data_IF_553985071017
#
_entry.id   IF_553985071017
#
_cell.length_a   1.000
_cell.length_b   1.000
_cell.length_c   1.000
_cell.angle_alpha   90.00
_cell.angle_beta   90.00
_cell.angle_gamma   90.00
#
_symmetry.space_group_name_H-M   'P 1'
#
loop_
_entity.id
_entity.type
_entity.pdbx_description
1 polymer ?
#
# COMPACT_ATOMS: atom_id res chain seq x y z
N UNK A 1 -16.51 49.92 -22.01
CA UNK A 1 -15.50 50.82 -21.25
C UNK A 1 -17.27 51.08 -20.36
N UNK A 2 -17.52 50.23 -19.03
CA UNK A 2 -16.73 49.11 -18.18
C UNK A 2 -17.89 48.28 -17.53
N UNK A 3 -17.36 46.96 -17.56
CA UNK A 3 -17.69 46.00 -16.59
C UNK A 3 -16.68 45.08 -16.46
N UNK A 4 -15.57 45.42 -16.01
CA UNK A 4 -14.70 44.20 -15.68
C UNK A 4 -13.84 44.92 -14.50
N UNK A 5 -14.51 44.30 -13.08
CA UNK A 5 -13.89 44.49 -11.71
C UNK A 5 -14.69 44.13 -10.85
N UNK A 6 -14.97 42.88 -11.03
CA UNK A 6 -15.11 42.43 -9.18
C UNK A 6 -15.73 40.95 -8.98
N UNK A 7 -14.92 40.19 -9.30
CA UNK A 7 -14.50 38.94 -8.78
C UNK A 7 -13.32 38.80 -8.01
N UNK A 8 -13.21 39.68 -7.07
CA UNK A 8 -13.03 39.57 -5.74
C UNK A 8 -12.28 38.10 -5.78
N UNK A 9 -11.16 37.96 -5.27
CA UNK A 9 -10.61 36.61 -4.54
C UNK A 9 -10.85 35.71 -4.22
N UNK A 10 -11.61 34.61 -4.63
CA UNK A 10 -11.31 33.79 -4.06
C UNK A 10 -10.20 32.84 -4.45
N UNK A 11 -9.65 33.27 -2.80
CA UNK A 11 -8.38 32.42 -2.58
C UNK A 11 -8.72 31.07 -2.13
N UNK A 12 -8.56 30.30 -3.07
CA UNK A 12 -9.03 29.22 -3.23
C UNK A 12 -8.34 28.15 -2.02
N UNK A 13 -8.80 27.87 -0.89
CA UNK A 13 -8.37 27.29 -0.12
C UNK A 13 -7.51 25.58 -0.39
N UNK A 14 -6.19 25.78 -0.98
CA UNK A 14 -5.86 24.60 -1.79
C UNK A 14 -5.51 23.56 -0.47
N UNK A 15 -6.34 22.09 -0.83
CA UNK A 15 -5.58 20.89 0.00
C UNK A 15 -4.07 20.00 -0.72
N UNK A 16 -3.09 20.07 0.23
CA UNK A 16 -2.36 19.19 -0.43
C UNK A 16 -1.89 18.38 0.39
N UNK A 17 -1.80 17.07 -0.41
CA UNK A 17 -1.50 15.57 0.05
C UNK A 17 -0.37 15.18 -0.47
N UNK A 18 0.86 16.55 -0.61
CA UNK A 18 2.51 16.59 -0.52
C UNK A 18 3.42 16.12 0.35
N UNK A 19 2.70 16.04 1.60
CA UNK A 19 3.33 15.91 3.01
C UNK A 19 2.59 14.99 3.52
N UNK A 20 1.43 14.07 2.52
CA UNK A 20 1.06 12.99 3.79
C UNK A 20 1.80 11.74 4.04
N UNK A 21 2.33 11.52 5.19
CA UNK A 21 2.96 10.27 5.95
C UNK A 21 2.35 9.41 6.00
N UNK A 22 1.54 9.12 6.14
CA UNK A 22 0.64 8.09 6.87
C UNK A 22 -1.23 7.96 6.68
N UNK A 23 -1.24 7.07 5.94
CA UNK A 23 -2.76 6.84 5.61
C UNK A 23 -3.07 5.36 6.70
N UNK A 24 -4.52 5.23 7.32
CA UNK A 24 -5.56 4.86 7.71
C UNK A 24 -6.76 4.12 7.09
N UNK A 25 -6.56 2.98 6.79
CA UNK A 25 -7.86 2.47 6.20
C UNK A 25 -8.43 1.72 7.28
N UNK A 26 -9.69 2.07 7.84
CA UNK A 26 -10.35 1.62 9.15
C UNK A 26 -11.92 1.19 8.91
N UNK A 27 -12.59 0.33 9.98
CA UNK A 27 -13.95 0.00 9.79
C UNK A 27 -14.32 -0.31 8.59
N UNK A 28 -13.05 -1.77 7.57
CA UNK A 28 -13.44 -2.29 6.95
C UNK A 28 -14.41 -3.15 6.91
N UNK A 29 -16.16 -3.00 6.92
CA UNK A 29 -17.15 -3.85 7.09
C UNK A 29 -17.30 -4.82 6.20
N UNK A 30 -16.85 -5.97 5.40
CA UNK A 30 -16.81 -6.41 4.28
C UNK A 30 -16.87 -5.55 2.68
N UNK A 31 -16.59 -4.28 2.84
CA UNK A 31 -16.23 -3.18 1.87
C UNK A 31 -14.74 -3.18 1.94
N UNK A 32 -14.22 -2.96 0.38
CA UNK A 32 -13.11 -2.65 0.25
C UNK A 32 -12.95 -1.49 -0.65
N UNK A 33 -12.41 -0.81 -0.68
CA UNK A 33 -11.36 0.33 -1.24
C UNK A 33 -11.04 -0.04 -2.47
N UNK A 34 -12.27 0.58 -3.62
CA UNK A 34 -11.67 0.40 -4.94
C UNK A 34 -10.61 0.51 -4.70
N UNK A 35 -9.87 -0.20 -6.58
CA UNK A 35 -8.79 0.24 -7.00
C UNK A 35 -8.54 1.35 -7.31
N UNK A 36 -9.48 2.48 -7.72
CA UNK A 36 -8.92 3.62 -7.64
C UNK A 36 -8.61 4.45 -7.01
N UNK A 37 -9.03 4.16 -5.45
CA UNK A 37 -8.80 4.89 -4.25
C UNK A 37 -7.30 4.40 -4.04
N UNK A 38 -6.70 2.63 -4.20
CA UNK A 38 -5.27 2.52 -4.12
C UNK A 38 -4.09 2.69 -5.30
N UNK A 39 -4.85 3.29 -6.85
CA UNK A 39 -4.45 3.67 -6.88
C UNK A 39 -4.16 5.14 -6.91
N UNK A 40 -4.77 5.92 -6.58
CA UNK A 40 -4.14 7.03 -5.87
C UNK A 40 -3.24 7.17 -4.82
N UNK A 41 -3.25 6.50 -3.98
CA UNK A 41 -2.72 6.09 -2.71
C UNK A 41 -1.00 5.82 -3.36
N UNK A 42 -1.07 5.27 -4.27
CA UNK A 42 -0.18 4.36 -4.78
C UNK A 42 0.78 5.96 -5.49
N UNK A 43 0.69 6.97 -5.79
CA UNK A 43 1.00 8.01 -6.24
C UNK A 43 1.19 9.30 -5.08
N UNK A 44 1.32 8.52 -4.31
CA UNK A 44 1.40 9.65 -2.92
C UNK A 44 3.27 9.44 -2.10
N UNK A 45 4.09 10.48 -2.68
CA UNK A 45 5.36 10.31 -2.82
C UNK A 45 5.90 10.64 -1.33
N UNK A 46 5.32 10.87 -0.48
CA UNK A 46 5.47 10.73 0.89
C UNK A 46 5.14 9.89 1.90
N UNK A 47 4.36 8.74 1.87
CA UNK A 47 3.48 7.95 2.02
C UNK A 47 4.94 6.65 2.85
N UNK A 48 4.97 6.69 3.82
CA UNK A 48 5.84 5.20 4.44
C UNK A 48 5.29 4.82 5.19
N UNK A 49 4.24 4.87 5.64
CA UNK A 49 3.10 4.12 6.91
C UNK A 49 1.48 4.42 6.35
N UNK A 50 1.23 2.69 6.10
CA UNK A 50 -0.02 2.57 5.89
C UNK A 50 -0.21 1.46 7.07
N UNK A 51 -1.61 1.49 7.63
CA UNK A 51 -2.64 0.85 8.25
C UNK A 51 -3.86 0.90 7.77
N UNK A 52 -4.01 -0.80 7.41
CA UNK A 52 -5.71 -1.32 6.93
C UNK A 52 -5.86 -1.83 7.78
N UNK A 53 -7.07 -1.63 8.56
CA UNK A 53 -8.26 -2.06 9.19
C UNK A 53 -9.28 -2.80 9.24
N UNK A 54 -9.83 -3.91 9.07
CA UNK A 54 -11.34 -4.36 8.40
C UNK A 54 -11.27 -6.17 9.10
N UNK A 55 -12.84 -6.37 9.34
CA UNK A 55 -13.29 -7.70 9.46
C UNK A 55 -13.04 -8.87 8.66
N UNK A 56 -12.98 -8.46 7.31
CA UNK A 56 -12.48 -9.47 6.24
C UNK A 56 -11.41 -8.30 5.51
N UNK A 57 -10.28 -9.05 5.22
CA UNK A 57 -9.17 -7.97 4.36
C UNK A 57 -9.14 -8.74 3.40
N UNK A 58 -9.21 -8.19 2.56
CA UNK A 58 -9.24 -8.62 1.01
C UNK A 58 -7.99 -8.81 0.38
N UNK A 59 -7.27 -9.27 -0.93
CA UNK A 59 -6.39 -9.36 -1.82
C UNK A 59 -6.23 -7.81 -2.35
N UNK A 60 -5.89 -6.74 -1.60
CA UNK A 60 -5.86 -5.29 -1.63
C UNK A 60 -4.41 -4.96 -1.64
N UNK A 61 -3.84 -5.64 -0.80
CA UNK A 61 -2.05 -5.71 -1.20
C UNK A 61 -1.28 -5.88 -2.34
N UNK A 62 -2.09 -6.73 -3.27
CA UNK A 62 -1.31 -6.57 -4.88
C UNK A 62 -1.40 -5.31 -5.19
N UNK A 63 -2.64 -4.33 -5.08
CA UNK A 63 -2.75 -3.15 -5.99
C UNK A 63 -2.40 -2.06 -5.37
N UNK A 64 -1.88 -2.47 -4.04
CA UNK A 64 -0.50 -1.36 -3.50
C UNK A 64 0.59 -1.11 -4.24
N UNK A 65 0.74 -1.94 -5.02
CA UNK A 65 2.06 -2.30 -5.89
C UNK A 65 2.47 -2.54 -7.30
N UNK A 66 0.86 -2.70 -7.57
CA UNK A 66 0.79 -3.15 -9.23
C UNK A 66 0.08 -1.94 -9.98
N UNK A 67 0.32 -0.49 -9.06
CA UNK A 67 -0.64 0.52 -9.58
C UNK A 67 -1.22 0.02 -11.42
N UNK A 68 -1.86 0.42 -11.52
CA UNK A 68 -2.63 -0.19 -12.87
C UNK A 68 -1.76 0.05 -14.25
N UNK A 69 -0.80 -0.85 -14.80
CA UNK A 69 -0.41 -0.56 -16.13
C UNK A 69 -1.24 -0.29 -17.19
N UNK A 70 -1.68 0.58 -16.82
CA UNK A 70 -2.42 1.45 -18.18
C UNK A 70 -1.14 1.52 -19.03
N UNK A 71 -1.46 1.04 -20.33
CA UNK A 71 -0.67 1.07 -21.43
C UNK A 71 -0.24 2.83 -22.03
N UNK A 72 -1.37 3.66 -21.64
CA UNK A 72 -1.22 4.98 -21.48
C UNK A 72 -0.89 5.61 -20.58
N UNK A 73 -0.57 5.38 -19.27
CA UNK A 73 -0.02 6.11 -18.25
C UNK A 73 1.77 6.06 -18.27
N UNK A 74 2.33 7.39 -18.29
CA UNK A 74 3.47 8.19 -18.31
C UNK A 74 4.16 6.48 -17.49
N UNK A 75 5.35 6.45 -17.85
CA UNK A 75 6.64 5.01 -16.91
C UNK A 75 6.91 5.50 -15.24
N UNK A 76 6.11 6.96 -14.78
CA UNK A 76 7.13 8.14 -14.27
C UNK A 76 6.51 7.77 -12.64
N UNK A 77 5.71 7.42 -12.49
CA UNK A 77 5.55 7.32 -11.18
C UNK A 77 5.95 5.91 -10.25
N UNK A 78 6.38 5.78 -9.53
CA UNK A 78 6.62 4.69 -8.85
C UNK A 78 5.72 4.32 -7.52
N UNK A 79 5.24 3.11 -7.41
CA UNK A 79 4.32 2.79 -6.55
C UNK A 79 4.83 3.16 -4.93
N UNK A 80 4.06 3.87 -4.40
CA UNK A 80 4.73 4.12 -2.75
C UNK A 80 6.24 4.09 -2.46
N UNK A 81 7.22 5.00 -3.12
CA UNK A 81 8.88 5.06 -3.01
C UNK A 81 8.88 5.36 -1.66
N UNK A 82 8.12 5.71 -0.87
CA UNK A 82 9.05 5.76 0.52
C UNK A 82 8.07 4.68 1.67
N UNK A 83 7.16 4.05 1.02
CA UNK A 83 6.49 2.98 1.87
C UNK A 83 7.43 2.42 2.61
N UNK A 84 7.34 2.05 3.96
CA UNK A 84 8.59 1.89 4.59
C UNK A 84 7.78 0.41 6.14
N UNK A 85 6.48 0.72 6.32
CA UNK A 85 5.73 0.14 6.92
C UNK A 85 4.33 -0.23 6.44
N UNK A 86 3.90 -1.74 7.07
CA UNK A 86 2.50 -1.57 6.86
C UNK A 86 2.20 -2.79 7.93
N UNK A 87 0.79 -2.36 8.32
CA UNK A 87 0.24 -2.97 9.63
C UNK A 87 -1.39 -3.52 8.99
N UNK A 88 -1.11 -4.34 8.68
CA UNK A 88 -3.02 -5.42 8.69
C UNK A 88 -3.69 -6.51 9.61
N UNK A 89 -4.79 -5.46 10.29
CA UNK A 89 -5.18 -5.68 11.41
C UNK A 89 -6.59 -6.19 11.11
N UNK A 90 -6.88 -7.34 11.89
CA UNK A 90 -8.17 -8.05 11.29
C UNK A 90 -8.18 -9.60 10.75
N UNK A 91 -9.40 -9.81 10.06
CA UNK A 91 -8.86 -11.32 9.87
C UNK A 91 -9.03 -11.31 8.30
N UNK A 92 -8.56 -12.34 7.40
CA UNK A 92 -8.68 -12.95 5.99
C UNK A 92 -10.84 -13.65 6.20
N UNK A 93 -10.37 -13.66 4.46
CA UNK A 93 -11.98 -13.28 4.50
C UNK A 93 -12.31 -15.02 4.74
N UNK A 94 -13.25 -15.73 5.09
CA UNK A 94 -13.49 -17.46 4.75
C UNK A 94 -13.01 -17.80 3.17
N UNK A 95 -11.85 -18.69 3.37
CA UNK A 95 -11.95 -19.53 2.69
C UNK A 95 -10.40 -18.54 2.07
N UNK A 96 -9.81 -17.84 2.17
CA UNK A 96 -8.56 -17.14 1.88
C UNK A 96 -7.56 -17.55 3.02
N UNK A 97 -6.52 -18.57 2.80
CA UNK A 97 -5.71 -18.80 3.89
C UNK A 97 -4.64 -17.30 4.57
N UNK A 98 -4.11 -17.48 5.81
CA UNK A 98 -3.43 -16.48 5.81
C UNK A 98 -1.89 -16.50 4.61
N UNK A 99 -2.07 -17.95 4.55
CA UNK A 99 -0.34 -17.98 3.67
C UNK A 99 -0.58 -17.74 2.60
N UNK A 100 -2.01 -17.66 2.14
CA UNK A 100 -2.22 -16.73 0.30
C UNK A 100 -2.22 -15.01 0.42
N UNK A 101 -2.33 -14.58 1.47
CA UNK A 101 -2.22 -13.19 1.96
C UNK A 101 -0.94 -12.37 2.02
N UNK A 102 0.16 -13.50 2.44
CA UNK A 102 1.69 -13.96 2.85
C UNK A 102 2.04 -13.59 1.72
N UNK A 103 1.79 -15.31 0.80
CA UNK A 103 2.44 -14.84 -1.18
C UNK A 103 2.07 -14.06 -1.38
N UNK A 104 0.90 -13.07 -1.89
CA UNK A 104 0.24 -12.13 -2.66
C UNK A 104 1.39 -10.96 -1.79
N UNK A 105 1.12 -10.55 -0.71
CA UNK A 105 2.12 -9.58 -0.21
C UNK A 105 3.58 -9.75 -1.06
N UNK A 106 4.32 -10.94 -0.61
CA UNK A 106 5.59 -11.43 -0.79
C UNK A 106 6.09 -11.08 -2.71
N UNK A 107 4.45 -11.56 -3.47
CA UNK A 107 4.64 -11.54 -4.04
C UNK A 107 4.38 -10.02 -5.30
N UNK A 108 3.84 -8.92 -4.69
CA UNK A 108 3.98 -7.83 -5.11
C UNK A 108 5.16 -6.92 -4.32
N UNK A 109 5.73 -7.39 -3.22
CA UNK A 109 6.90 -6.96 -2.89
C UNK A 109 7.75 -7.14 -3.77
N UNK A 110 8.07 -8.58 -4.38
CA UNK A 110 8.99 -8.92 -5.52
C UNK A 110 8.93 -8.26 -6.52
N UNK A 111 7.12 -8.23 -7.16
CA UNK A 111 7.41 -7.93 -8.76
C UNK A 111 7.41 -5.31 -8.10
N UNK A 112 7.28 -5.35 -6.97
CA UNK A 112 7.70 -3.53 -6.64
C UNK A 112 9.37 -4.08 -6.83
N UNK A 113 10.20 -4.53 -6.29
CA UNK A 113 11.66 -4.88 -6.55
C UNK A 113 12.13 -4.91 -7.97
N UNK A 114 11.68 -6.06 -8.25
CA UNK A 114 12.08 -6.26 -10.42
C UNK A 114 11.41 -4.48 -10.62
N UNK A 115 10.33 -4.12 -10.63
CA UNK A 115 10.01 -2.75 -11.21
C UNK A 115 11.25 -1.46 -10.98
N UNK A 116 11.79 -1.71 -9.45
CA UNK A 116 12.32 -1.01 -8.98
C UNK A 116 13.73 -1.13 -9.45
N UNK A 117 14.62 -1.80 -10.11
CA UNK A 117 15.70 -2.47 -10.58
C UNK A 117 15.55 -2.10 -11.91
N UNK A 118 14.92 -2.81 -12.55
CA UNK A 118 14.53 -2.07 -14.21
C UNK A 118 14.54 -1.02 -14.47
N UNK A 119 13.94 -0.02 -13.76
CA UNK A 119 14.10 1.33 -13.69
C UNK A 119 15.17 1.82 -12.94
N UNK A 120 15.96 1.33 -12.49
CA UNK A 120 17.17 2.04 -11.64
C UNK A 120 16.29 2.92 -10.83
N UNK A 121 15.39 2.65 -10.06
CA UNK A 121 14.75 4.08 -9.17
C UNK A 121 15.81 3.45 -7.60
N UNK A 122 16.02 4.63 -7.11
CA UNK A 122 17.12 4.66 -5.84
C UNK A 122 16.15 5.26 -4.97
N UNK A 123 16.46 4.62 -3.50
CA UNK A 123 15.50 5.07 -2.01
C UNK A 123 13.96 4.02 -2.23
N UNK A 124 13.97 2.83 -3.14
CA UNK A 124 13.13 1.60 -3.33
C UNK A 124 13.65 0.57 -2.07
N UNK A 125 13.65 0.79 -0.50
CA UNK A 125 14.04 -0.17 0.14
C UNK A 125 13.12 -1.55 0.28
N UNK A 126 13.82 -2.16 0.85
CA UNK A 126 12.61 -3.55 1.52
C UNK A 126 12.07 -2.61 2.72
N UNK A 127 10.73 -3.60 2.91
CA UNK A 127 9.42 -2.88 3.68
C UNK A 127 9.95 -3.16 4.42
N UNK A 128 10.47 -1.53 5.42
CA UNK A 128 11.25 -2.06 7.17
C UNK A 128 10.51 -3.09 7.85
N UNK A 129 9.22 -2.79 7.94
CA UNK A 129 8.20 -3.55 9.17
C UNK A 129 6.72 -3.58 8.34
N UNK A 130 6.81 -4.89 8.55
CA UNK A 130 4.72 -5.79 8.49
C UNK A 130 4.79 -6.17 9.66
N UNK A 131 3.49 -5.72 9.93
CA UNK A 131 2.90 -5.71 10.89
C UNK A 131 1.64 -6.52 11.27
N UNK A 132 1.36 -7.74 11.04
CA UNK A 132 0.19 -8.97 11.51
C UNK A 132 -0.83 -9.14 12.51
N UNK A 133 -2.22 -8.22 12.84
CA UNK A 133 -2.59 -7.82 14.09
C UNK A 133 -3.93 -8.82 13.62
N UNK A 134 -4.51 -9.83 14.83
CA UNK A 134 -5.71 -10.70 14.81
C UNK A 134 -6.08 -11.42 13.95
N UNK A 135 -5.07 -11.77 13.20
CA UNK A 135 -5.24 -12.77 11.63
C UNK A 135 -5.26 -13.94 12.89
N UNK A 136 -5.99 -14.47 12.40
CA UNK A 136 -6.69 -15.85 13.25
C UNK A 136 -5.21 -17.03 13.02
N UNK A 137 -4.02 -17.34 14.64
CA UNK A 137 -2.58 -17.83 14.49
C UNK A 137 -1.80 -18.36 12.94
N UNK A 138 -0.86 -18.11 13.30
CA UNK A 138 0.00 -18.84 12.35
C UNK A 138 -0.19 -20.25 12.04
N UNK A 139 -0.35 -21.18 11.25
CA UNK A 139 0.20 -22.50 11.20
C UNK A 139 1.73 -22.40 11.34
N UNK A 140 1.83 -24.01 12.04
CA UNK A 140 2.91 -24.64 11.47
C UNK A 140 3.55 -23.94 10.16
N UNK A 141 3.06 -24.06 9.02
CA UNK A 141 2.87 -23.78 8.00
C UNK A 141 3.70 -22.18 7.55
N UNK A 142 2.98 -21.02 8.28
CA UNK A 142 3.38 -19.44 8.09
C UNK A 142 4.55 -19.61 9.14
N UNK A 143 5.12 -20.10 9.67
CA UNK A 143 6.00 -19.52 10.06
C UNK A 143 7.50 -19.94 9.60
N UNK A 144 7.11 -21.19 8.63
CA UNK A 144 8.03 -21.41 7.86
C UNK A 144 8.10 -20.46 6.72
N UNK A 145 6.67 -20.59 6.30
CA UNK A 145 6.69 -19.12 4.86
C UNK A 145 7.23 -18.39 5.21
N UNK A 146 7.18 -17.45 6.85
CA UNK A 146 7.65 -15.71 6.94
C UNK A 146 9.37 -16.12 7.09
N UNK A 147 9.93 -17.50 7.41
CA UNK A 147 11.20 -17.82 7.39
C UNK A 147 11.90 -17.88 5.89
N UNK A 148 11.05 -17.60 5.23
CA UNK A 148 11.33 -18.03 3.51
C UNK A 148 11.10 -16.61 2.87
N UNK A 149 10.46 -15.43 3.82
CA UNK A 149 10.58 -14.05 3.14
C UNK A 149 12.02 -13.52 3.30
N UNK A 150 12.62 -13.09 2.05
CA UNK A 150 13.83 -12.93 2.36
C UNK A 150 14.05 -11.53 3.03
N UNK A 151 15.05 -11.41 3.87
CA UNK A 151 15.18 -9.74 4.67
C UNK A 151 15.52 -8.74 3.36
N UNK A 152 15.77 -8.99 1.84
CA UNK A 152 16.00 -8.20 1.14
C UNK A 152 14.22 -7.70 0.84
N UNK A 153 13.24 -8.04 1.07
CA UNK A 153 12.24 -7.91 0.60
C UNK A 153 11.23 -7.27 2.12
N UNK A 154 11.47 -7.69 2.96
CA UNK A 154 11.26 -7.03 4.24
C UNK A 154 11.81 -7.59 5.65
N UNK A 155 12.28 -6.68 6.51
CA UNK A 155 13.49 -6.65 7.24
C UNK A 155 12.89 -7.21 8.53
N UNK A 156 11.42 -7.04 9.05
CA UNK A 156 10.62 -6.88 10.03
C UNK A 156 9.85 -7.66 9.88
N UNK A 157 9.19 -9.06 10.20
CA UNK A 157 8.03 -9.12 10.13
C UNK A 157 6.82 -9.47 12.03
N UNK A 158 5.76 -8.68 12.60
CA UNK A 158 5.69 -8.56 13.74
C UNK A 158 4.52 -9.32 13.52
N UNK A 159 3.70 -10.54 14.37
CA UNK A 159 2.69 -11.34 14.48
C UNK A 159 1.93 -10.39 15.93
N UNK A 160 0.95 -10.31 15.81
CA UNK A 160 0.09 -9.51 17.29
C UNK A 160 -1.03 -10.82 17.57
#
# INVERSE_FOLDING_TARGET
MLYAQRLEDLHSIGWSFANLAEIKVTNLHEGYPRDIFWDFVSKLPRVHHIVVSGRLIPDFLAALYTGRESSLYLPTTFPLPCLRRLEVIGTSRSGISLQSLIEQLVGALKKRRQRALKCRISGTGALEWLTLHDCRSPPVSTQTLLSGVQSTLVKHIFWR
#
